data_IF_964716688740
#
_entry.id   IF_964716688740
#
_cell.length_a   1.000
_cell.length_b   1.000
_cell.length_c   1.000
_cell.angle_alpha   90.00
_cell.angle_beta   90.00
_cell.angle_gamma   90.00
#
_symmetry.space_group_name_H-M   'P 1'
#
loop_
_entity.id
_entity.type
_entity.pdbx_description
1 polymer ?
#
# COMPACT_ATOMS: atom_id res chain seq x y z
N UNK A 1 -37.12 26.85 4.72
CA UNK A 1 -35.96 26.04 4.74
C UNK A 1 -35.95 25.01 4.81
N UNK A 2 -35.61 23.56 4.64
CA UNK A 2 -36.12 22.20 4.65
C UNK A 2 -35.26 21.84 5.52
N UNK A 3 -35.61 21.03 6.64
CA UNK A 3 -34.77 19.89 7.61
C UNK A 3 -33.66 19.13 6.88
N UNK A 4 -33.94 18.73 5.41
CA UNK A 4 -33.35 18.79 4.90
C UNK A 4 -31.67 19.04 4.32
N UNK A 5 -31.70 20.41 4.58
CA UNK A 5 -30.27 21.33 4.46
C UNK A 5 -29.32 21.11 5.85
N UNK A 6 -30.05 21.33 6.71
CA UNK A 6 -29.72 21.06 8.12
C UNK A 6 -28.51 20.30 8.67
N UNK A 7 -29.08 18.84 7.93
CA UNK A 7 -28.44 18.18 7.76
C UNK A 7 -27.33 17.23 6.69
N UNK A 8 -27.26 17.77 5.84
CA UNK A 8 -26.08 18.43 4.72
C UNK A 8 -24.99 19.06 5.26
N UNK A 9 -25.01 20.32 6.32
CA UNK A 9 -24.04 20.90 6.47
C UNK A 9 -23.92 20.16 7.69
N UNK A 10 -24.67 19.65 8.86
CA UNK A 10 -24.11 18.97 10.05
C UNK A 10 -22.64 17.82 9.40
N UNK A 11 -23.78 16.96 8.29
CA UNK A 11 -22.63 16.15 7.39
C UNK A 11 -21.12 16.61 7.47
N UNK A 12 -21.50 17.67 6.36
CA UNK A 12 -20.03 18.32 5.93
C UNK A 12 -19.51 18.81 7.07
N UNK A 13 -20.13 19.31 8.08
CA UNK A 13 -19.19 20.01 9.15
C UNK A 13 -18.07 18.63 9.95
N UNK A 14 -18.65 17.79 10.60
CA UNK A 14 -18.47 16.74 10.77
C UNK A 14 -17.02 15.89 10.56
N UNK A 15 -17.13 15.76 9.07
CA UNK A 15 -16.17 15.72 8.08
C UNK A 15 -14.61 15.91 7.80
N UNK A 16 -15.03 17.56 7.65
CA UNK A 16 -14.11 18.60 7.84
C UNK A 16 -13.42 18.87 9.22
N UNK A 17 -14.34 17.94 10.68
CA UNK A 17 -13.51 18.23 11.41
C UNK A 17 -12.52 17.55 11.96
N UNK A 18 -13.06 16.33 11.57
CA UNK A 18 -12.81 15.08 11.28
C UNK A 18 -11.47 14.91 10.67
N UNK A 19 -11.11 15.45 9.76
CA UNK A 19 -9.90 15.37 8.59
C UNK A 19 -8.64 16.49 9.39
N UNK A 20 -9.53 17.91 10.44
CA UNK A 20 -8.82 18.55 11.41
C UNK A 20 -8.33 18.43 12.22
N UNK A 21 -8.74 17.20 13.10
CA UNK A 21 -8.24 16.47 13.64
C UNK A 21 -7.50 15.46 13.58
N UNK A 22 -7.55 14.63 12.39
CA UNK A 22 -6.57 13.94 12.49
C UNK A 22 -4.97 14.72 12.32
N UNK A 23 -5.06 15.88 11.69
CA UNK A 23 -3.61 16.58 11.28
C UNK A 23 -3.50 17.18 12.62
N UNK A 24 -4.28 17.37 13.88
CA UNK A 24 -3.60 18.01 14.76
C UNK A 24 -3.47 17.20 15.91
N UNK A 25 -3.51 15.42 15.63
CA UNK A 25 -3.10 14.54 17.03
C UNK A 25 -2.29 14.01 16.24
N UNK A 26 -1.28 14.39 15.58
CA UNK A 26 -0.52 13.57 14.93
C UNK A 26 1.20 13.97 15.89
N UNK A 27 1.60 13.14 16.88
CA UNK A 27 2.95 12.91 16.87
C UNK A 27 4.03 13.97 16.44
N UNK A 28 4.52 14.42 18.36
CA UNK A 28 5.85 14.73 18.28
C UNK A 28 6.47 14.02 19.79
N UNK A 29 6.83 12.59 19.35
CA UNK A 29 7.66 12.19 20.55
C UNK A 29 8.61 10.95 19.83
N UNK A 30 9.99 11.42 18.77
CA UNK A 30 10.69 10.61 19.02
C UNK A 30 10.74 9.68 20.01
N UNK A 31 11.40 8.11 20.33
CA UNK A 31 11.64 7.49 21.18
C UNK A 31 12.91 6.99 20.42
N UNK A 32 14.22 7.25 21.23
CA UNK A 32 15.64 7.45 21.07
C UNK A 32 15.91 5.56 21.05
N UNK A 33 15.24 4.20 20.83
CA UNK A 33 15.58 2.94 21.25
C UNK A 33 15.13 2.29 20.20
N UNK A 34 14.43 2.66 19.14
CA UNK A 34 14.22 1.78 17.74
C UNK A 34 15.66 1.72 17.30
N UNK A 35 16.12 0.31 16.80
CA UNK A 35 17.47 0.10 15.80
C UNK A 35 16.60 1.16 14.80
N UNK A 36 18.13 1.74 14.28
CA UNK A 36 18.03 2.55 12.86
C UNK A 36 16.95 1.70 11.66
N UNK A 37 15.66 1.90 11.64
CA UNK A 37 15.14 1.23 10.84
C UNK A 37 15.40 1.79 9.38
N UNK A 38 15.63 0.24 8.32
CA UNK A 38 16.14 0.72 7.00
C UNK A 38 15.55 1.87 6.33
N UNK A 39 16.61 2.75 6.19
CA UNK A 39 16.37 4.25 5.29
C UNK A 39 16.31 4.22 3.78
N UNK A 40 16.42 2.88 3.51
CA UNK A 40 16.61 2.69 1.96
C UNK A 40 16.99 0.90 1.25
N UNK A 41 16.52 0.10 0.56
CA UNK A 41 16.14 -0.79 0.56
C UNK A 41 17.83 -1.21 0.26
N UNK A 42 17.84 -2.94 0.88
CA UNK A 42 19.58 -3.56 0.21
C UNK A 42 20.13 -3.30 -0.65
N UNK A 43 21.74 -2.75 -0.94
CA UNK A 43 22.38 -1.97 -1.76
C UNK A 43 21.77 -3.34 -2.96
N UNK A 44 21.64 -3.03 -3.93
CA UNK A 44 21.74 -4.02 -5.25
C UNK A 44 20.30 -5.27 -5.12
N UNK A 45 19.57 -4.85 -4.28
CA UNK A 45 18.27 -5.34 -4.81
C UNK A 45 17.22 -4.12 -4.99
N UNK A 46 16.42 -5.00 -6.52
CA UNK A 46 15.05 -4.03 -6.88
C UNK A 46 14.10 -4.85 -6.40
N UNK A 47 12.77 -3.77 -6.58
CA UNK A 47 10.95 -3.84 -6.40
C UNK A 47 11.28 -5.58 -7.39
N UNK A 48 10.62 -6.33 -6.90
CA UNK A 48 10.22 -7.78 -7.61
C UNK A 48 8.61 -7.74 -7.47
N UNK A 49 8.31 -7.49 -6.66
CA UNK A 49 6.57 -7.58 -6.31
C UNK A 49 6.21 -6.26 -5.27
N UNK A 50 5.19 -5.58 -5.91
CA UNK A 50 4.35 -4.56 -4.59
C UNK A 50 2.76 -4.99 -4.52
N UNK A 51 2.51 -4.60 -3.11
CA UNK A 51 0.95 -4.65 -2.65
C UNK A 51 1.06 -3.70 -1.91
N UNK A 52 -0.09 -2.82 -2.20
CA UNK A 52 -1.09 -1.85 -1.15
C UNK A 52 -2.49 -2.51 -0.83
N UNK A 53 -2.28 -2.01 0.83
CA UNK A 53 -3.97 -2.75 0.75
C UNK A 53 -4.20 -1.47 2.48
N UNK A 54 -5.70 -1.06 2.59
CA UNK A 54 -6.21 -0.50 3.05
C UNK A 54 -7.77 -1.68 3.52
N UNK A 55 -7.48 -2.04 5.18
CA UNK A 55 -8.61 -2.42 5.46
C UNK A 55 -9.52 -1.62 6.08
N UNK A 56 -10.73 -1.24 5.69
CA UNK A 56 -11.92 -0.26 6.73
C UNK A 56 -12.14 0.95 5.86
N UNK A 57 -11.70 1.19 4.63
CA UNK A 57 -12.48 2.00 3.41
C UNK A 57 -13.30 1.28 2.40
N UNK A 58 -14.12 1.84 1.66
CA UNK A 58 -15.40 0.98 1.06
C UNK A 58 -14.04 0.76 -0.18
N UNK A 59 -14.57 -0.65 -0.85
CA UNK A 59 -13.74 -1.27 -1.87
C UNK A 59 -12.99 -0.51 -2.91
N UNK A 60 -11.50 -0.24 -2.20
CA UNK A 60 -10.14 -0.12 -2.79
C UNK A 60 -10.22 -1.24 -3.89
N UNK A 61 -9.82 -0.91 -4.76
CA UNK A 61 -8.83 -1.64 -5.68
C UNK A 61 -7.63 -1.70 -5.02
N UNK A 62 -7.07 -3.25 -4.93
CA UNK A 62 -5.58 -3.79 -5.02
C UNK A 62 -4.54 -3.30 -6.13
N UNK A 63 -3.60 -2.91 -5.53
CA UNK A 63 -2.89 -2.88 -6.95
C UNK A 63 -1.33 -3.60 -6.41
N UNK A 64 -1.32 -4.15 -7.87
CA UNK A 64 0.33 -5.31 -7.86
C UNK A 64 0.72 -5.19 -9.14
N UNK A 65 2.19 -5.14 -8.49
CA UNK A 65 3.04 -4.69 -9.49
C UNK A 65 4.14 -6.41 -9.18
N UNK A 66 4.14 -6.62 -10.63
CA UNK A 66 5.04 -8.28 -10.73
C UNK A 66 5.95 -8.20 -11.64
N UNK A 67 7.04 -8.35 -11.51
CA UNK A 67 8.04 -8.44 -12.24
C UNK A 67 9.19 -9.45 -12.33
N UNK A 68 9.49 -9.97 -13.31
CA UNK A 68 10.80 -11.52 -13.61
C UNK A 68 11.79 -10.56 -13.85
N UNK A 69 12.29 -9.70 -14.09
CA UNK A 69 13.34 -8.97 -14.74
C UNK A 69 13.31 -8.61 -16.02
N UNK A 70 12.96 -9.38 -16.85
CA UNK A 70 12.43 -9.08 -18.19
C UNK A 70 10.92 -8.18 -18.63
N UNK A 71 9.80 -8.49 -17.57
CA UNK A 71 9.01 -7.69 -18.35
C UNK A 71 8.38 -7.63 -17.06
N UNK A 72 7.59 -6.07 -16.60
CA UNK A 72 6.47 -5.76 -15.63
C UNK A 72 5.13 -5.66 -15.39
N UNK A 73 5.04 -6.18 -14.85
CA UNK A 73 3.10 -6.40 -15.28
C UNK A 73 2.40 -5.87 -13.76
N UNK A 74 1.46 -5.07 -14.45
CA UNK A 74 0.78 -4.65 -13.53
C UNK A 74 -0.56 -5.00 -13.55
N UNK A 75 -1.30 -4.96 -12.45
CA UNK A 75 -2.67 -5.17 -11.95
C UNK A 75 -3.67 -4.57 -11.08
N UNK A 76 -4.74 -3.79 -11.60
CA UNK A 76 -6.22 -3.56 -10.48
C UNK A 76 -6.67 -4.82 -9.85
N UNK A 77 -7.04 -5.25 -9.05
CA UNK A 77 -7.96 -6.26 -8.39
C UNK A 77 -8.80 -5.97 -7.17
N UNK A 78 -9.98 -6.43 -7.35
CA UNK A 78 -10.63 -6.71 -6.18
C UNK A 78 -10.68 -7.52 -5.10
N UNK A 79 -9.84 -8.39 -5.30
CA UNK A 79 -9.82 -9.71 -4.64
C UNK A 79 -8.35 -9.17 -3.68
N UNK A 80 -8.80 -9.75 -2.52
CA UNK A 80 -7.85 -9.89 -1.64
C UNK A 80 -6.20 -10.24 -1.98
N UNK A 81 -5.26 -9.94 -1.71
CA UNK A 81 -3.82 -10.42 -2.32
C UNK A 81 -3.15 -11.57 -1.33
N UNK A 82 -4.18 -11.60 -0.54
CA UNK A 82 -3.80 -13.11 0.63
C UNK A 82 -4.37 -14.45 -0.04
N UNK A 83 -5.90 -14.03 -0.63
CA UNK A 83 -6.35 -14.72 -1.15
C UNK A 83 -6.22 -15.09 -2.54
N UNK A 84 -5.11 -14.08 -3.34
CA UNK A 84 -4.84 -14.28 -4.54
C UNK A 84 -3.50 -15.18 -4.39
N UNK A 85 -2.53 -15.39 -2.85
CA UNK A 85 -1.30 -15.56 -2.80
C UNK A 85 -1.96 -16.97 -2.56
N UNK A 86 -2.55 -17.41 -1.76
CA UNK A 86 -3.29 -18.57 -1.34
C UNK A 86 -3.76 -19.45 -2.37
N UNK A 87 -4.32 -19.15 -3.53
CA UNK A 87 -5.13 -19.55 -4.78
C UNK A 87 -3.80 -20.51 -5.13
N UNK A 88 -2.60 -19.04 -5.38
CA UNK A 88 -1.12 -19.78 -6.37
C UNK A 88 -0.66 -20.70 -5.65
N UNK A 89 -0.28 -20.86 -4.12
CA UNK A 89 0.38 -21.99 -3.25
C UNK A 89 -0.05 -22.92 -3.63
N UNK A 90 -1.55 -23.53 -4.05
CA UNK A 90 -2.40 -24.27 -4.27
C UNK A 90 -1.67 -25.23 -5.22
N UNK A 91 -1.45 -23.94 -6.63
CA UNK A 91 -1.43 -24.51 -7.89
C UNK A 91 -0.16 -24.47 -8.40
N UNK A 92 1.00 -24.27 -7.69
CA UNK A 92 2.14 -24.86 -8.52
C UNK A 92 3.54 -24.50 -7.41
N UNK A 93 4.73 -25.13 -7.16
CA UNK A 93 5.81 -25.27 -6.37
C UNK A 93 7.18 -24.06 -7.14
N UNK A 94 6.82 -23.90 -8.23
CA UNK A 94 7.84 -23.63 -9.38
C UNK A 94 8.41 -22.24 -9.58
N UNK A 95 7.51 -21.15 -9.37
CA UNK A 95 7.14 -19.92 -9.48
C UNK A 95 7.43 -19.00 -8.30
N UNK A 96 8.43 -18.71 -8.33
CA UNK A 96 9.76 -17.66 -7.00
C UNK A 96 9.30 -16.51 -7.97
N UNK A 97 8.28 -15.39 -7.13
CA UNK A 97 8.61 -13.91 -7.27
C UNK A 97 7.31 -13.48 -8.00
N UNK A 98 6.10 -13.77 -8.21
CA UNK A 98 5.04 -13.76 -8.58
C UNK A 98 4.59 -14.81 -9.30
N UNK A 99 3.23 -15.46 -8.21
CA UNK A 99 2.93 -16.72 -9.23
C UNK A 99 2.08 -16.47 -10.14
N UNK A 100 1.43 -18.29 -10.52
CA UNK A 100 0.96 -18.25 -11.73
C UNK A 100 -0.54 -17.56 -12.05
N UNK A 101 -0.45 -16.48 -12.66
CA UNK A 101 -1.30 -15.51 -12.77
C UNK A 101 -2.53 -16.33 -13.86
N UNK A 102 -3.34 -17.02 -13.34
CA UNK A 102 -4.55 -17.58 -14.03
C UNK A 102 -4.65 -17.47 -15.29
N UNK A 103 -4.73 -18.03 -16.38
CA UNK A 103 -4.49 -18.04 -17.78
C UNK A 103 -5.72 -16.75 -18.53
N UNK A 104 -6.79 -17.12 -17.68
CA UNK A 104 -7.84 -16.05 -17.67
C UNK A 104 -7.09 -14.53 -17.20
N UNK A 105 -6.82 -14.54 -16.19
CA UNK A 105 -6.50 -13.48 -15.74
C UNK A 105 -5.25 -12.35 -16.66
N UNK A 106 -4.29 -13.40 -17.20
CA UNK A 106 -3.42 -13.08 -17.82
C UNK A 106 -3.49 -12.02 -19.11
N UNK A 107 -5.05 -12.14 -19.66
CA UNK A 107 -5.73 -10.78 -20.53
C UNK A 107 -5.86 -9.48 -19.91
N UNK A 108 -5.34 -9.77 -18.57
CA UNK A 108 -5.95 -8.49 -18.06
C UNK A 108 -4.74 -7.93 -17.08
N UNK A 109 -3.43 -7.91 -17.56
CA UNK A 109 -2.10 -7.97 -16.92
C UNK A 109 -1.60 -6.37 -17.99
N UNK A 110 -1.31 -5.46 -17.38
CA UNK A 110 -0.82 -4.07 -18.25
C UNK A 110 1.06 -4.48 -18.42
N UNK A 111 1.36 -4.64 -19.63
CA UNK A 111 2.58 -4.70 -19.53
C UNK A 111 3.13 -3.30 -19.74
N UNK A 112 4.51 -3.19 -18.62
CA UNK A 112 5.13 -2.29 -18.49
C UNK A 112 6.54 -2.35 -19.30
N UNK A 113 6.96 -1.38 -20.02
CA UNK A 113 7.91 -1.42 -21.39
C UNK A 113 9.36 -0.63 -20.24
N UNK A 114 8.44 -0.14 -19.52
CA UNK A 114 9.33 1.09 -19.17
C UNK A 114 10.43 0.79 -17.48
N UNK A 115 11.54 0.35 -17.37
CA UNK A 115 12.05 -0.40 -16.01
C UNK A 115 12.33 1.14 -15.29
N UNK A 116 11.77 2.50 -15.78
CA UNK A 116 12.03 3.61 -14.38
C UNK A 116 11.00 3.15 -13.25
N UNK A 117 9.72 2.98 -14.51
CA UNK A 117 8.94 2.45 -13.04
C UNK A 117 8.95 1.94 -11.81
N UNK A 118 9.93 0.55 -12.09
CA UNK A 118 10.19 -0.01 -10.50
C UNK A 118 11.07 1.37 -9.30
N UNK A 119 11.67 2.19 -10.31
CA UNK A 119 12.95 2.95 -9.60
C UNK A 119 11.49 3.98 -9.23
N UNK A 120 11.22 4.43 -9.58
CA UNK A 120 9.68 5.58 -9.13
C UNK A 120 8.97 4.95 -7.96
N UNK A 121 8.41 4.20 -7.94
CA UNK A 121 7.93 2.98 -6.83
C UNK A 121 9.00 3.02 -5.76
N UNK A 122 10.24 2.73 -5.99
CA UNK A 122 11.12 1.99 -4.48
C UNK A 122 11.00 3.75 -3.97
N UNK A 123 11.21 4.87 -5.20
CA UNK A 123 11.77 6.25 -4.29
C UNK A 123 10.65 6.43 -3.73
N UNK A 124 9.29 6.68 -4.30
CA UNK A 124 7.93 7.13 -3.67
C UNK A 124 8.34 6.14 -1.94
N UNK A 125 8.40 4.57 -1.83
CA UNK A 125 8.47 4.09 -0.72
C UNK A 125 9.19 4.64 0.44
N UNK A 126 10.12 5.18 0.10
CA UNK A 126 11.73 5.30 0.72
C UNK A 126 11.39 6.86 1.07
N UNK A 127 10.95 7.38 0.01
CA UNK A 127 10.47 9.53 0.70
C UNK A 127 9.43 9.48 1.39
N UNK A 128 8.52 8.30 1.97
CA UNK A 128 7.34 8.30 2.63
C UNK A 128 7.79 7.48 3.58
N UNK A 129 8.63 6.90 3.90
CA UNK A 129 9.62 6.29 5.02
C UNK A 129 8.53 5.20 5.20
N UNK A 130 7.69 4.16 4.39
CA UNK A 130 7.03 3.02 4.46
C UNK A 130 7.63 2.49 5.16
N UNK A 131 9.01 2.13 4.79
CA UNK A 131 9.72 0.92 5.56
C UNK A 131 10.04 0.94 6.96
N UNK A 132 9.23 1.53 7.86
CA UNK A 132 10.02 2.19 8.93
C UNK A 132 7.89 2.40 9.72
N UNK A 133 7.07 1.49 9.32
CA UNK A 133 5.74 1.77 9.69
C UNK A 133 5.76 1.03 10.59
N UNK A 134 6.08 0.82 11.71
CA UNK A 134 5.80 -0.17 13.04
C UNK A 134 4.64 0.01 13.29
N UNK A 135 3.50 -0.66 13.07
CA UNK A 135 2.18 -1.16 12.84
C UNK A 135 1.11 -0.48 14.81
N UNK A 136 2.36 -0.05 15.52
CA UNK A 136 1.94 0.69 16.60
C UNK A 136 2.33 1.51 17.41
N UNK A 137 1.23 2.44 17.08
CA UNK A 137 2.09 3.51 18.23
C UNK A 137 2.42 3.17 19.43
N UNK A 138 4.15 2.85 19.40
CA UNK A 138 4.04 2.43 20.70
C UNK A 138 4.40 3.14 22.08
N UNK A 139 3.48 4.31 21.57
CA UNK A 139 3.17 5.29 22.87
C UNK A 139 2.48 4.21 23.74
N UNK A 140 3.47 4.17 24.74
CA UNK A 140 3.03 3.01 26.43
C UNK A 140 1.44 4.01 27.42
N UNK A 141 1.91 5.29 26.83
CA UNK A 141 1.08 6.39 27.66
C UNK A 141 -0.39 6.54 26.81
N UNK A 142 -0.83 5.50 25.97
CA UNK A 142 -2.20 5.50 25.19
C UNK A 142 -2.77 4.39 25.60
N UNK A 143 -4.12 4.37 26.49
CA UNK A 143 -4.25 3.12 27.44
C UNK A 143 -5.45 2.74 25.97
N UNK A 144 -5.79 1.50 26.60
CA UNK A 144 -6.07 0.25 25.33
C UNK A 144 -6.87 1.17 24.41
N UNK A 145 -6.01 1.28 22.88
CA UNK A 145 -6.72 1.22 22.00
C UNK A 145 -7.64 0.39 21.29
N UNK A 146 -9.33 0.72 21.29
CA UNK A 146 -9.63 -0.02 20.78
C UNK A 146 -9.73 -0.47 19.44
N UNK A 147 -9.71 -1.59 19.30
CA UNK A 147 -9.51 -1.95 17.71
C UNK A 147 -10.31 -1.41 17.56
N UNK A 148 -10.09 -0.87 16.05
CA UNK A 148 -10.60 -0.08 15.43
C UNK A 148 -11.13 -0.58 13.75
N UNK A 149 -10.70 -1.98 13.98
CA UNK A 149 -10.59 -2.60 13.00
C UNK A 149 -10.11 -2.53 11.41
N UNK A 150 -9.21 -1.27 11.61
CA UNK A 150 -8.53 -0.69 10.76
C UNK A 150 -7.21 -1.22 9.95
N UNK A 151 -6.51 -1.73 9.15
CA UNK A 151 -5.57 -2.22 8.71
C UNK A 151 -4.81 -1.67 7.56
N UNK A 152 -3.40 -1.05 7.69
CA UNK A 152 -3.02 -0.64 6.91
C UNK A 152 -1.97 -1.51 6.43
N UNK A 153 -1.56 -1.96 5.09
CA UNK A 153 -0.66 -3.30 5.00
C UNK A 153 0.12 -3.01 3.27
N UNK A 154 1.60 -2.45 3.38
CA UNK A 154 2.52 -2.58 2.29
C UNK A 154 2.96 -4.05 2.04
N UNK A 155 3.14 -4.80 1.28
CA UNK A 155 3.92 -5.83 0.95
C UNK A 155 4.68 -5.26 -0.07
N UNK A 156 6.00 -5.82 -0.18
CA UNK A 156 6.84 -5.65 -1.57
C UNK A 156 7.73 -6.93 -1.16
N UNK A 157 8.45 -7.85 -2.10
CA UNK A 157 8.94 -8.39 -2.55
C UNK A 157 10.27 -8.14 -3.25
N UNK A 158 12.08 -8.45 -2.91
CA UNK A 158 12.76 -7.60 -3.75
C UNK A 158 13.47 -8.83 -4.58
N UNK A 159 14.24 -8.48 -5.41
CA UNK A 159 14.88 -9.38 -6.30
C UNK A 159 15.72 -9.78 -6.05
N UNK A 160 16.42 -10.14 -4.72
CA UNK A 160 17.07 -11.08 -4.09
C UNK A 160 15.66 -12.69 -3.78
N UNK A 161 14.81 -12.06 -3.72
CA UNK A 161 13.66 -13.15 -3.46
C UNK A 161 13.14 -13.09 -1.51
N UNK A 162 13.66 -11.53 -0.87
CA UNK A 162 13.60 -11.08 0.52
C UNK A 162 12.35 -10.22 0.04
N UNK A 163 11.46 -10.65 1.35
CA UNK A 163 10.01 -9.64 1.40
C UNK A 163 10.29 -8.73 2.79
N UNK A 164 9.54 -7.59 2.58
CA UNK A 164 9.35 -6.98 3.63
C UNK A 164 7.56 -6.85 3.66
N UNK A 165 6.89 -7.02 4.77
CA UNK A 165 5.71 -6.97 5.36
C UNK A 165 5.58 -5.67 5.95
N UNK A 166 4.99 -4.83 5.63
CA UNK A 166 5.24 -3.36 6.46
C UNK A 166 3.43 -3.52 6.59
N UNK A 167 2.84 -3.65 8.39
CA UNK A 167 1.68 -3.17 8.45
C UNK A 167 1.08 -2.27 9.69
N UNK A 168 0.51 -1.18 9.40
CA UNK A 168 -0.01 -0.73 10.57
C UNK A 168 -1.56 -0.80 10.98
N UNK A 169 -1.83 -0.99 12.36
CA UNK A 169 -3.23 -1.47 12.61
C UNK A 169 -3.47 -0.28 13.89
N UNK A 170 -4.93 0.26 13.43
CA UNK A 170 -5.31 1.54 14.22
C UNK A 170 -5.11 3.00 13.95
N UNK A 171 -3.97 2.77 13.15
CA UNK A 171 -3.97 4.15 12.89
C UNK A 171 -3.14 4.36 11.22
N UNK A 172 -3.84 5.30 10.92
CA UNK A 172 -3.23 5.69 9.67
C UNK A 172 -2.10 5.73 9.83
N UNK A 173 -0.87 5.28 9.20
CA UNK A 173 0.66 5.24 9.13
C UNK A 173 0.71 7.45 8.33
N UNK A 174 1.33 7.90 9.17
CA UNK A 174 2.55 9.49 8.58
C UNK A 174 2.42 8.95 7.02
N UNK A 175 2.33 9.89 5.89
CA UNK A 175 2.57 9.50 4.81
C UNK A 175 1.30 8.63 3.75
N UNK A 176 1.36 7.90 4.86
CA UNK A 176 0.03 6.36 3.73
C UNK A 176 -0.72 7.25 3.24
N UNK A 177 -1.41 8.28 3.34
CA UNK A 177 -2.65 8.77 2.09
C UNK A 177 -1.76 9.21 0.72
N UNK A 178 -0.48 9.93 0.91
CA UNK A 178 0.13 10.61 -0.34
C UNK A 178 1.04 9.24 -1.12
N UNK A 179 1.39 8.68 -0.22
CA UNK A 179 1.80 7.50 -0.53
C UNK A 179 1.46 6.66 -1.30
N UNK A 180 0.07 6.14 -1.07
CA UNK A 180 -0.90 5.74 -1.81
C UNK A 180 -1.31 6.34 -3.41
N UNK A 181 -1.91 7.48 -3.20
CA UNK A 181 -2.07 8.46 -4.21
C UNK A 181 -1.01 8.14 -5.32
N UNK A 182 0.26 8.74 -5.14
CA UNK A 182 1.70 8.75 -5.93
C UNK A 182 1.57 7.24 -6.88
N UNK A 183 1.56 6.42 -6.07
CA UNK A 183 1.81 4.74 -6.25
C UNK A 183 0.24 4.42 -7.17
N UNK A 184 -0.65 4.93 -6.77
CA UNK A 184 -1.86 4.78 -7.78
C UNK A 184 -1.68 5.51 -8.92
N UNK A 185 -1.15 6.97 -8.89
CA UNK A 185 -0.83 7.88 -10.01
C UNK A 185 0.05 6.70 -11.11
N UNK A 186 0.90 6.13 -10.49
CA UNK A 186 2.12 5.41 -11.45
C UNK A 186 0.89 4.30 -12.24
N UNK A 187 -0.15 3.47 -11.22
CA UNK A 187 -0.79 2.46 -11.92
C UNK A 187 -1.49 3.22 -13.34
N UNK A 188 -2.36 4.22 -12.94
CA UNK A 188 -3.38 5.03 -13.47
C UNK A 188 -2.37 5.13 -15.04
N UNK A 189 -1.63 5.75 -14.99
CA UNK A 189 -0.99 6.31 -16.18
C UNK A 189 -0.20 5.79 -16.79
N UNK A 190 0.29 4.57 -16.67
CA UNK A 190 0.97 3.47 -16.94
C UNK A 190 -0.47 2.47 -17.91
N UNK A 191 -1.32 2.75 -16.99
CA UNK A 191 -2.61 1.57 -18.08
C UNK A 191 -3.23 2.53 -18.77
N UNK A 192 -3.38 3.65 -19.11
CA UNK A 192 -3.53 4.70 -20.22
C UNK A 192 -2.80 4.98 -21.45
N UNK A 193 -1.36 4.07 -21.05
CA UNK A 193 -0.96 4.37 -21.96
C UNK A 193 -0.55 3.11 -22.55
N UNK A 194 -1.56 2.03 -21.88
CA UNK A 194 -1.20 0.52 -22.62
C UNK A 194 -2.47 0.47 -23.65
N UNK A 195 -3.40 1.63 -23.45
CA UNK A 195 -4.60 1.74 -24.41
C UNK A 195 -4.48 2.28 -25.78
N UNK A 196 -3.72 2.96 -26.17
CA UNK A 196 -2.72 3.70 -27.27
C UNK A 196 -2.47 3.08 -28.89
#
# INVERSE_FOLDING_TARGET
MTEKSLWRKAVCLMTWLSALLACFCGCSQQGDDAPPSPTALPEGSSLSALYLHHEGMAMEPYYLLCTDGQKISLKMTDTSPLEYLQQEIEASPYLQGCGQILEGEKARLHHVDDPSVLRDMEEIIVRYGALNWDGFDRSESKGKVTDSGQRYELYFELSDGSSVTVQSYNCCPTGFPELQQELQSIFHTQMEQSEE
#
